data_IF_462465955291
#
_entry.id   IF_462465955291
#
_cell.length_a   1.000
_cell.length_b   1.000
_cell.length_c   1.000
_cell.angle_alpha   90.00
_cell.angle_beta   90.00
_cell.angle_gamma   90.00
#
_symmetry.space_group_name_H-M   'P 1'
#
loop_
_entity.id
_entity.type
_entity.pdbx_description
1 polymer ?
#
# COMPACT_ATOMS: atom_id res chain seq x y z
N UNK A 1 -33.77 39.95 6.81
CA UNK A 1 -33.80 38.62 6.02
C UNK A 1 -33.26 37.66 6.28
N UNK A 2 -34.10 36.44 6.47
CA UNK A 2 -33.65 35.20 7.50
C UNK A 2 -32.64 33.77 6.88
N UNK A 3 -31.91 34.02 6.85
CA UNK A 3 -30.55 33.34 6.41
C UNK A 3 -31.03 31.41 7.49
N UNK A 4 -32.21 31.44 7.29
CA UNK A 4 -32.84 30.02 8.18
C UNK A 4 -32.52 28.73 7.20
N UNK A 5 -32.45 29.01 6.07
CA UNK A 5 -32.79 27.81 4.79
C UNK A 5 -31.04 27.67 4.52
N UNK A 6 -30.26 28.09 4.82
CA UNK A 6 -28.64 27.89 4.10
C UNK A 6 -28.05 26.73 4.68
N UNK A 7 -28.09 26.58 6.13
CA UNK A 7 -27.58 26.05 7.20
C UNK A 7 -28.07 24.44 7.25
N UNK A 8 -29.40 24.21 6.91
CA UNK A 8 -29.89 22.60 6.67
C UNK A 8 -29.24 21.80 5.44
N UNK A 9 -29.27 22.76 4.13
CA UNK A 9 -28.58 22.38 2.80
C UNK A 9 -27.09 21.90 2.89
N UNK A 10 -26.31 22.51 3.71
CA UNK A 10 -24.87 22.34 4.34
C UNK A 10 -24.90 21.22 4.92
N UNK A 11 -25.48 21.11 5.77
CA UNK A 11 -25.24 20.00 6.64
C UNK A 11 -25.77 18.59 6.14
N UNK A 12 -26.90 18.71 5.30
CA UNK A 12 -27.43 17.31 4.54
C UNK A 12 -26.19 17.05 3.58
N UNK A 13 -25.73 18.26 2.89
CA UNK A 13 -24.50 17.63 1.63
C UNK A 13 -23.32 17.07 2.63
N UNK A 14 -23.28 17.75 3.76
CA UNK A 14 -22.06 16.91 4.81
C UNK A 14 -21.55 15.78 5.05
N UNK A 15 -23.29 15.30 5.39
CA UNK A 15 -23.98 14.12 5.61
C UNK A 15 -23.69 12.78 4.73
N UNK A 16 -24.34 13.18 3.59
CA UNK A 16 -24.25 12.37 2.11
C UNK A 16 -22.83 12.51 1.79
N UNK A 17 -22.08 13.35 1.66
CA UNK A 17 -20.60 12.94 1.48
C UNK A 17 -19.68 11.96 2.13
N UNK A 18 -20.41 11.77 3.30
CA UNK A 18 -19.75 11.16 4.36
C UNK A 18 -20.28 9.54 4.31
N UNK A 19 -21.55 9.60 3.91
CA UNK A 19 -22.21 7.95 3.56
C UNK A 19 -21.57 7.27 1.85
N UNK A 20 -21.11 8.21 1.12
CA UNK A 20 -20.54 7.70 -0.02
C UNK A 20 -19.14 7.55 0.09
N UNK A 21 -18.55 7.87 1.24
CA UNK A 21 -17.40 7.13 1.30
C UNK A 21 -16.90 5.73 2.12
N UNK A 22 -18.29 5.21 2.56
CA UNK A 22 -18.27 4.55 3.17
C UNK A 22 -18.78 2.88 2.33
N UNK A 23 -19.82 3.46 1.55
CA UNK A 23 -20.23 2.67 0.54
C UNK A 23 -19.67 1.86 -0.49
N UNK A 24 -18.28 2.63 -1.06
CA UNK A 24 -17.40 1.99 -2.13
C UNK A 24 -16.45 1.33 -1.23
N UNK A 25 -16.27 0.98 -0.40
CA UNK A 25 -15.25 0.07 -0.38
C UNK A 25 -15.33 -1.68 -0.35
N UNK A 26 -16.13 -1.90 -1.27
CA UNK A 26 -15.36 -3.31 -1.71
C UNK A 26 -14.14 -3.86 -2.56
N UNK A 27 -13.41 -3.30 -1.80
CA UNK A 27 -11.99 -3.52 -2.36
C UNK A 27 -11.29 -5.01 -2.03
N UNK A 28 -10.58 -5.53 -2.82
CA UNK A 28 -10.02 -6.87 -1.49
C UNK A 28 -8.89 -5.59 -0.77
N UNK A 29 -10.11 -6.23 0.56
CA UNK A 29 -9.52 -5.07 1.69
C UNK A 29 -8.27 -5.81 2.39
N UNK A 30 -7.33 -4.85 1.63
CA UNK A 30 -5.89 -5.27 2.34
C UNK A 30 -6.03 -4.40 4.04
N UNK A 31 -5.32 -5.40 5.09
CA UNK A 31 -5.16 -4.93 6.31
C UNK A 31 -3.49 -4.79 6.79
N UNK A 32 -3.17 -3.45 6.77
CA UNK A 32 -1.76 -3.03 6.66
C UNK A 32 -1.39 -2.98 8.45
N UNK A 33 -2.47 -3.74 9.18
CA UNK A 33 -2.02 -3.90 10.64
C UNK A 33 -1.76 -5.76 11.30
N UNK A 34 -2.59 -6.24 9.77
CA UNK A 34 -2.06 -8.09 10.16
C UNK A 34 -0.94 -8.27 9.78
N UNK A 35 0.10 -8.19 10.60
CA UNK A 35 1.51 -8.70 10.90
C UNK A 35 1.74 -10.20 10.38
N UNK A 36 1.00 -11.15 10.94
CA UNK A 36 1.03 -12.68 9.65
C UNK A 36 1.04 -12.50 8.38
N UNK A 37 -0.12 -11.66 7.58
CA UNK A 37 -0.17 -11.29 6.37
C UNK A 37 0.73 -10.33 5.79
N UNK A 38 1.36 -9.62 6.39
CA UNK A 38 2.73 -8.95 5.74
C UNK A 38 3.84 -9.69 5.87
N UNK A 39 4.23 -10.61 6.93
CA UNK A 39 5.05 -10.94 7.04
C UNK A 39 5.24 -12.59 6.25
N UNK A 40 4.08 -13.03 5.20
CA UNK A 40 3.69 -13.87 4.45
C UNK A 40 4.01 -13.46 3.21
N UNK A 41 3.25 -11.62 2.67
CA UNK A 41 3.78 -11.11 1.62
C UNK A 41 5.26 -10.94 1.46
N UNK A 42 5.44 -10.41 2.39
CA UNK A 42 7.06 -10.21 2.33
C UNK A 42 7.70 -11.76 2.20
N UNK A 43 7.92 -12.43 2.56
CA UNK A 43 8.23 -13.90 2.12
C UNK A 43 7.91 -14.01 0.50
N UNK A 44 6.98 -13.72 0.02
CA UNK A 44 6.35 -13.73 -1.59
C UNK A 44 7.49 -12.99 -2.20
N UNK A 45 7.16 -11.62 -2.13
CA UNK A 45 8.42 -10.58 -2.39
C UNK A 45 9.36 -11.26 -2.82
N UNK A 46 10.13 -11.41 -1.44
CA UNK A 46 11.38 -11.67 -1.56
C UNK A 46 11.83 -12.63 -2.67
N UNK A 47 11.02 -13.69 -2.22
CA UNK A 47 11.17 -14.90 -3.05
C UNK A 47 10.92 -15.32 -4.96
N UNK A 48 9.73 -13.72 -5.06
CA UNK A 48 9.02 -14.21 -6.80
C UNK A 48 9.33 -12.60 -7.03
N UNK A 49 9.67 -11.85 -6.48
CA UNK A 49 9.83 -10.35 -6.79
C UNK A 49 10.98 -9.62 -6.84
N UNK A 50 11.86 -9.59 -5.65
CA UNK A 50 12.96 -9.32 -5.37
C UNK A 50 14.11 -9.90 -6.65
N UNK A 51 14.09 -10.27 -7.31
CA UNK A 51 15.20 -10.70 -8.20
C UNK A 51 15.26 -9.48 -9.44
N UNK A 52 13.77 -8.81 -9.94
CA UNK A 52 13.71 -8.27 -11.25
C UNK A 52 13.38 -6.61 -10.11
N UNK A 53 12.57 -6.78 -8.93
CA UNK A 53 12.10 -5.60 -8.35
C UNK A 53 12.43 -5.01 -7.52
N UNK A 54 12.91 -3.82 -7.25
CA UNK A 54 13.18 -3.22 -5.99
C UNK A 54 12.53 -2.46 -4.91
N UNK A 55 13.00 -2.46 -3.91
CA UNK A 55 11.90 -0.86 -3.04
C UNK A 55 12.83 -0.29 -2.28
N UNK A 56 13.43 0.50 -3.36
CA UNK A 56 14.72 1.35 -2.99
C UNK A 56 14.05 2.43 -1.83
N UNK A 57 12.74 2.56 -1.88
CA UNK A 57 12.38 3.96 -0.37
C UNK A 57 12.48 2.58 0.44
N UNK A 58 12.07 1.76 0.85
CA UNK A 58 12.12 0.83 2.01
C UNK A 58 13.28 0.05 2.09
N UNK A 59 13.76 0.16 4.01
CA UNK A 59 14.90 -0.57 4.76
C UNK A 59 14.45 -1.56 5.06
N UNK A 60 15.30 -2.46 4.92
CA UNK A 60 15.27 -3.74 5.60
C UNK A 60 15.29 -3.89 7.36
N UNK A 61 15.58 -2.63 7.99
CA UNK A 61 15.27 -2.37 9.25
C UNK A 61 14.23 -2.13 9.67
N UNK A 62 13.29 -0.91 8.81
CA UNK A 62 12.12 0.00 8.64
C UNK A 62 11.18 -1.54 8.36
N UNK A 63 11.25 -2.13 7.04
CA UNK A 63 10.64 -3.52 7.01
C UNK A 63 9.93 -4.23 7.96
N UNK A 64 11.30 -4.80 9.03
CA UNK A 64 11.38 -5.81 9.88
C UNK A 64 10.51 -5.37 11.24
N UNK A 65 11.06 -3.74 11.34
CA UNK A 65 9.81 -3.14 12.44
C UNK A 65 8.09 -3.46 11.97
N UNK A 66 8.16 -2.60 10.62
CA UNK A 66 6.76 -2.89 10.57
C UNK A 66 6.10 -3.84 10.46
N UNK A 67 6.60 -5.10 9.93
CA UNK A 67 6.20 -6.58 9.90
C UNK A 67 6.20 -7.22 11.59
N UNK A 68 6.78 -6.03 12.92
CA UNK A 68 6.78 -6.78 13.97
C UNK A 68 8.03 -8.22 13.82
N UNK A 69 8.92 -8.02 13.37
CA UNK A 69 10.19 -9.28 13.19
C UNK A 69 11.20 -8.39 14.65
N UNK A 70 10.83 -8.60 15.20
CA UNK A 70 11.69 -8.26 16.63
C UNK A 70 11.80 -9.01 17.91
N UNK A 71 12.39 -8.89 18.55
CA UNK A 71 12.99 -9.88 19.81
C UNK A 71 11.67 -9.27 20.76
N UNK A 72 12.08 -9.96 22.21
CA UNK A 72 10.91 -9.32 23.07
C UNK A 72 11.48 -8.40 23.57
N UNK A 73 12.77 -7.68 23.80
CA UNK A 73 13.27 -6.33 24.25
C UNK A 73 13.00 -5.18 23.35
N UNK A 74 12.08 -5.47 22.12
CA UNK A 74 11.72 -4.58 21.14
C UNK A 74 12.54 -4.30 20.22
N UNK A 75 14.07 -4.64 20.23
CA UNK A 75 14.59 -4.58 18.79
C UNK A 75 14.66 -5.50 17.86
N UNK A 76 15.02 -5.23 16.33
CA UNK A 76 15.03 -6.09 15.38
C UNK A 76 15.28 -6.94 15.27
N UNK A 77 14.84 -8.39 15.14
CA UNK A 77 15.47 -10.01 15.34
C UNK A 77 16.22 -10.06 14.02
N UNK A 78 17.54 -9.41 14.23
CA UNK A 78 18.52 -9.28 12.80
C UNK A 78 18.74 -11.12 12.32
N UNK A 79 18.42 -12.08 13.23
CA UNK A 79 18.70 -13.01 12.35
C UNK A 79 17.94 -14.07 11.37
N UNK A 80 16.15 -13.20 11.91
CA UNK A 80 15.44 -13.84 11.61
C UNK A 80 15.26 -13.05 10.09
N UNK A 81 15.85 -11.60 10.02
CA UNK A 81 15.58 -10.92 9.16
C UNK A 81 16.54 -11.40 7.94
N UNK A 82 17.75 -11.77 8.28
CA UNK A 82 18.85 -12.19 7.37
C UNK A 82 18.88 -13.60 6.90
N UNK A 83 18.28 -14.26 7.62
CA UNK A 83 18.17 -16.12 7.25
C UNK A 83 16.76 -16.24 6.65
N UNK A 84 15.43 -15.10 6.23
CA UNK A 84 14.65 -15.44 5.53
C UNK A 84 14.05 -14.37 4.72
N UNK A 85 14.91 -13.37 4.84
CA UNK A 85 13.66 -12.02 3.85
C UNK A 85 15.38 -11.26 3.14
N UNK A 86 16.69 -11.62 3.50
CA UNK A 86 17.64 -11.28 3.14
C UNK A 86 18.42 -11.71 2.34
N UNK A 87 18.60 -12.11 1.13
CA UNK A 87 19.50 -13.39 0.27
C UNK A 87 20.48 -12.36 -0.78
N UNK A 88 21.14 -11.47 -0.31
CA UNK A 88 22.16 -11.25 -0.74
C UNK A 88 22.96 -10.74 0.47
N UNK A 89 24.28 -9.89 0.11
CA UNK A 89 24.99 -9.19 0.98
C UNK A 89 24.70 -7.83 1.44
N UNK A 90 23.68 -7.68 1.38
CA UNK A 90 22.70 -6.51 1.91
C UNK A 90 22.98 -6.23 3.71
N UNK A 91 23.11 -5.24 4.00
CA UNK A 91 23.12 -5.11 5.54
C UNK A 91 21.41 -4.48 5.88
N UNK A 92 21.07 -4.36 7.13
CA UNK A 92 19.77 -4.69 7.60
C UNK A 92 19.38 -2.97 7.36
N UNK A 93 20.36 -2.14 7.16
CA UNK A 93 20.52 -0.75 7.40
C UNK A 93 20.21 -0.45 5.59
N UNK A 94 20.35 -1.20 4.44
CA UNK A 94 20.15 -1.09 3.15
C UNK A 94 19.04 -1.20 2.77
N UNK A 95 18.47 -0.02 1.53
CA UNK A 95 17.21 -0.47 1.13
C UNK A 95 17.33 -1.79 0.12
N UNK A 96 15.97 -2.38 -0.17
CA UNK A 96 15.86 -3.23 -1.15
C UNK A 96 16.27 -2.90 -2.05
N UNK A 97 17.12 -3.72 -2.49
CA UNK A 97 17.92 -3.82 -4.19
C UNK A 97 17.91 -4.63 -4.66
N UNK A 98 18.20 -4.78 -6.07
CA UNK A 98 18.23 -5.88 -6.94
C UNK A 98 19.55 -5.96 -7.94
N UNK A 99 19.98 -6.78 -7.85
CA UNK A 99 21.05 -7.50 -8.46
C UNK A 99 21.38 -6.96 -10.24
N UNK A 100 19.93 -7.03 -10.46
CA UNK A 100 20.19 -6.62 -12.17
C UNK A 100 20.05 -5.29 -12.91
N UNK A 101 21.12 -5.22 -13.89
CA UNK A 101 21.34 -4.24 -14.31
C UNK A 101 20.77 -3.24 -15.01
N UNK A 102 20.03 -1.94 -15.72
CA UNK A 102 19.25 -1.66 -16.43
C UNK A 102 19.49 -2.18 -17.74
N UNK A 103 20.96 -2.12 -18.22
CA UNK A 103 21.36 -2.69 -19.89
C UNK A 103 21.04 -3.90 -19.88
N UNK A 104 21.31 -4.87 -18.50
CA UNK A 104 20.80 -6.55 -19.01
C UNK A 104 19.43 -6.21 -18.89
N UNK A 105 18.80 -5.79 -18.36
CA UNK A 105 16.68 -5.51 -18.01
C UNK A 105 16.75 -5.22 -19.52
N UNK A 106 17.23 -4.46 -20.02
CA UNK A 106 16.50 -3.94 -21.38
C UNK A 106 16.89 -5.45 -22.44
N UNK A 107 18.00 -5.52 -22.33
CA UNK A 107 18.67 -6.48 -23.23
C UNK A 107 17.65 -7.79 -23.11
N UNK A 108 17.14 -8.39 -21.68
CA UNK A 108 16.65 -9.81 -21.58
C UNK A 108 15.05 -9.50 -21.89
N UNK A 109 14.61 -8.54 -21.55
CA UNK A 109 12.77 -7.98 -21.10
C UNK A 109 12.47 -7.33 -22.57
N UNK A 110 13.27 -6.44 -23.04
CA UNK A 110 13.32 -5.01 -23.85
C UNK A 110 12.56 -3.70 -22.94
N UNK A 111 13.37 -3.72 -21.41
CA UNK A 111 11.93 -2.73 -20.32
C UNK A 111 12.71 -3.28 -19.24
N UNK A 112 12.82 -1.91 -18.58
CA UNK A 112 13.77 -2.24 -16.89
C UNK A 112 12.64 -2.46 -16.30
N UNK A 113 12.26 -3.16 -15.28
CA UNK A 113 11.32 -3.41 -14.72
C UNK A 113 11.41 -2.45 -13.50
N UNK A 114 10.16 -1.50 -13.24
CA UNK A 114 9.81 -1.09 -12.44
C UNK A 114 10.33 -0.88 -10.71
N UNK A 115 10.77 -0.12 -10.21
CA UNK A 115 10.67 -0.18 -8.08
C UNK A 115 9.45 0.20 -8.02
N UNK A 116 8.89 -1.01 -7.14
CA UNK A 116 7.43 -1.23 -6.63
C UNK A 116 7.22 -0.64 -5.37
N UNK A 117 8.16 0.17 -4.79
CA UNK A 117 8.38 1.11 -3.46
C UNK A 117 6.35 1.93 -3.60
N UNK A 118 6.36 2.02 -4.61
CA UNK A 118 5.21 3.24 -4.33
C UNK A 118 3.52 2.63 -5.18
N UNK A 119 4.22 1.88 -5.89
CA UNK A 119 3.30 1.08 -6.82
C UNK A 119 1.84 0.75 -6.94
N UNK A 120 1.47 0.26 -5.06
CA UNK A 120 0.28 0.28 -4.22
C UNK A 120 -0.39 1.68 -4.44
N UNK A 121 0.54 2.52 -4.16
CA UNK A 121 -0.25 4.20 -3.85
C UNK A 121 -0.37 4.58 -5.34
N UNK A 122 0.09 4.25 -6.12
CA UNK A 122 0.35 5.19 -7.45
C UNK A 122 -1.06 3.97 -8.17
N UNK A 123 -1.13 2.80 -8.11
CA UNK A 123 -2.23 1.96 -8.89
C UNK A 123 -3.44 1.52 -7.98
N UNK A 124 -3.16 1.41 -6.51
CA UNK A 124 -4.32 1.30 -5.89
C UNK A 124 -4.44 -0.85 -5.82
N UNK A 125 -4.44 -1.14 -4.67
CA UNK A 125 -4.69 -2.51 -4.39
C UNK A 125 -5.16 -3.58 -5.25
N UNK A 126 -6.88 -2.77 -5.56
CA UNK A 126 -7.11 -3.58 -7.25
C UNK A 126 -6.66 -4.01 -8.03
N UNK A 127 -6.11 -3.21 -8.05
CA UNK A 127 -5.58 -2.83 -9.83
C UNK A 127 -3.88 -4.10 -9.19
N UNK A 128 -3.34 -4.54 -8.09
CA UNK A 128 -2.22 -5.12 -8.43
C UNK A 128 -2.82 -6.32 -7.72
N UNK A 129 -3.85 -6.63 -7.56
CA UNK A 129 -4.42 -8.36 -7.16
C UNK A 129 -4.58 -8.71 -8.40
N UNK A 130 -5.56 -7.59 -9.37
CA UNK A 130 -6.35 -7.97 -10.65
C UNK A 130 -5.16 -8.09 -11.78
N UNK A 131 -4.03 -7.43 -11.79
CA UNK A 131 -2.88 -7.54 -12.80
C UNK A 131 -2.35 -9.03 -12.18
N UNK A 132 -1.79 -9.77 -10.60
CA UNK A 132 -1.21 -10.38 -10.80
C UNK A 132 -1.90 -11.56 -10.99
N UNK A 133 -3.24 -11.55 -10.69
CA UNK A 133 -3.88 -12.52 -11.45
C UNK A 133 -5.03 -12.89 -12.51
N UNK A 134 -4.17 -11.62 -13.32
CA UNK A 134 -4.17 -11.71 -14.66
C UNK A 134 -3.90 -12.08 -15.78
N UNK A 135 -2.42 -12.85 -15.61
CA UNK A 135 -2.03 -13.76 -16.42
C UNK A 135 -2.54 -14.58 -17.15
N UNK A 136 -2.11 -15.17 -18.11
CA UNK A 136 -2.96 -16.06 -18.65
C UNK A 136 -1.54 -16.43 -19.88
N UNK A 137 -1.47 -17.75 -20.43
CA UNK A 137 -0.94 -18.26 -21.60
C UNK A 137 -1.45 -18.01 -22.56
N UNK A 138 -0.59 -17.45 -23.28
CA UNK A 138 -0.01 -17.09 -24.84
C UNK A 138 1.41 -16.98 -25.55
N UNK A 139 1.23 -18.44 -26.16
CA UNK A 139 2.36 -18.74 -27.22
C UNK A 139 2.70 -17.26 -28.06
N UNK A 140 1.86 -16.88 -28.39
CA UNK A 140 2.96 -15.28 -28.94
C UNK A 140 3.58 -14.28 -28.47
N UNK A 141 3.34 -14.71 -26.96
CA UNK A 141 4.71 -14.02 -26.71
C UNK A 141 5.71 -14.53 -26.05
N UNK A 142 7.02 -13.53 -26.14
CA UNK A 142 8.29 -14.30 -25.16
C UNK A 142 8.31 -15.00 -24.66
N UNK A 143 7.33 -14.86 -23.51
CA UNK A 143 7.61 -15.87 -22.30
C UNK A 143 6.27 -16.85 -22.17
N UNK A 144 5.98 -16.71 -23.42
CA UNK A 144 4.54 -18.17 -23.08
C UNK A 144 3.01 -17.11 -22.75
N UNK A 145 3.28 -15.96 -22.03
CA UNK A 145 2.38 -15.32 -21.20
C UNK A 145 1.83 -14.09 -21.30
N UNK A 146 0.93 -13.07 -21.43
CA UNK A 146 0.00 -12.39 -21.69
C UNK A 146 -0.75 -11.99 -20.32
N UNK A 147 -1.27 -10.62 -20.08
CA UNK A 147 -2.00 -9.72 -19.38
C UNK A 147 -3.08 -9.29 -19.17
N UNK A 148 -4.56 -9.31 -19.13
CA UNK A 148 -5.87 -8.92 -19.49
C UNK A 148 -5.88 -7.45 -18.73
N UNK A 149 -5.27 -7.42 -18.06
CA UNK A 149 -5.34 -5.69 -17.89
C UNK A 149 -3.76 -4.74 -18.75
N UNK A 150 -2.43 -5.37 -18.78
CA UNK A 150 -1.67 -5.02 -19.42
C UNK A 150 -1.41 -5.60 -20.42
N UNK A 151 -2.28 -5.56 -21.97
CA UNK A 151 -1.81 -6.55 -23.07
C UNK A 151 -0.39 -6.07 -23.58
N UNK A 152 0.29 -7.27 -23.80
CA UNK A 152 1.50 -6.98 -24.68
C UNK A 152 2.70 -6.73 -23.02
N UNK A 153 2.41 -6.92 -21.98
CA UNK A 153 2.91 -6.90 -20.76
C UNK A 153 4.62 -7.55 -20.92
N UNK A 154 5.36 -6.87 -20.05
CA UNK A 154 7.01 -7.60 -20.54
C UNK A 154 7.35 -8.54 -19.46
N UNK A 155 6.65 -8.67 -18.72
CA UNK A 155 6.72 -9.16 -17.15
C UNK A 155 5.77 -10.63 -17.47
N UNK A 156 7.23 -11.87 -17.07
CA UNK A 156 6.56 -13.12 -17.18
C UNK A 156 5.54 -13.43 -16.21
N UNK A 157 4.85 -14.77 -16.26
CA UNK A 157 3.83 -15.27 -15.02
C UNK A 157 5.04 -15.55 -14.04
N UNK A 158 5.33 -15.07 -13.25
CA UNK A 158 6.31 -15.36 -12.10
C UNK A 158 5.84 -16.39 -11.17
N UNK A 159 4.19 -16.28 -10.82
CA UNK A 159 3.13 -16.82 -10.03
C UNK A 159 2.81 -17.83 -10.36
N UNK A 160 2.84 -18.25 -11.95
CA UNK A 160 2.64 -19.50 -12.35
C UNK A 160 2.67 -21.13 -11.60
N UNK A 161 3.79 -20.93 -11.10
CA UNK A 161 3.89 -22.52 -10.39
C UNK A 161 3.43 -22.75 -8.97
N UNK A 162 3.12 -21.13 -8.83
CA UNK A 162 2.19 -21.24 -7.04
C UNK A 162 0.75 -21.31 -7.26
N UNK A 163 0.09 -20.59 -8.45
CA UNK A 163 -0.98 -20.91 -8.70
C UNK A 163 -1.46 -22.65 -9.44
N UNK A 164 -0.74 -23.13 -9.98
CA UNK A 164 -0.73 -24.64 -10.11
C UNK A 164 -0.44 -25.54 -8.46
N UNK A 165 -0.13 -25.09 -7.90
CA UNK A 165 0.45 -25.98 -6.57
C UNK A 165 -0.51 -25.91 -5.56
N UNK A 166 -1.26 -24.44 -5.80
CA UNK A 166 -1.73 -24.09 -4.58
C UNK A 166 -3.46 -24.42 -5.20
N UNK A 167 -4.55 -25.01 -4.25
CA UNK A 167 -6.12 -24.75 -4.31
C UNK A 167 -6.46 -22.99 -4.57
N UNK A 168 -7.47 -22.72 -5.44
CA UNK A 168 -7.86 -21.45 -5.64
C UNK A 168 -7.87 -20.54 -4.92
N UNK A 169 -8.56 -20.48 -3.96
CA UNK A 169 -8.79 -19.97 -2.59
C UNK A 169 -7.25 -20.04 -1.56
N UNK A 170 -6.78 -20.46 -1.73
CA UNK A 170 -5.33 -20.57 -1.09
C UNK A 170 -4.18 -19.56 -2.07
N UNK A 171 -4.09 -19.46 -3.47
CA UNK A 171 -3.72 -18.60 -3.90
C UNK A 171 -4.08 -17.49 -3.82
N UNK A 172 -5.06 -17.30 -3.94
CA UNK A 172 -5.79 -16.05 -3.52
C UNK A 172 -5.46 -15.23 -1.95
N UNK A 173 -5.73 -15.82 -1.33
CA UNK A 173 -4.66 -15.08 0.09
C UNK A 173 -3.54 -15.11 0.13
N UNK A 174 -2.57 -15.88 -0.66
CA UNK A 174 -0.97 -15.56 -1.09
C UNK A 174 -1.14 -14.27 -1.57
N UNK A 175 -1.88 -13.90 -3.40
CA UNK A 175 -2.17 -12.39 -3.61
C UNK A 175 -2.73 -11.59 -2.56
N UNK A 176 -3.11 -11.96 -1.47
CA UNK A 176 -3.61 -10.89 -0.85
C UNK A 176 -2.89 -10.58 0.29
N UNK A 177 -1.96 -11.69 0.84
CA UNK A 177 -0.96 -11.15 1.76
C UNK A 177 0.38 -10.81 0.94
N UNK A 178 0.71 -10.91 -0.36
CA UNK A 178 1.28 -10.13 -1.20
C UNK A 178 1.24 -8.33 -1.48
N UNK A 179 -0.07 -8.34 -2.02
CA UNK A 179 -0.70 -7.12 -2.23
C UNK A 179 -0.92 -6.17 -1.00
N UNK A 180 -1.43 -6.51 0.45
CA UNK A 180 -1.26 -6.48 1.67
C UNK A 180 0.28 -5.58 2.07
N UNK A 181 1.28 -6.18 1.56
CA UNK A 181 2.97 -5.74 1.57
C UNK A 181 3.36 -5.03 1.04
N UNK A 182 2.70 -4.88 -0.36
CA UNK A 182 2.80 -3.69 -1.81
C UNK A 182 2.33 -2.53 -1.03
N UNK A 183 1.07 -2.55 -0.30
CA UNK A 183 0.34 -1.82 0.65
C UNK A 183 0.77 -0.79 1.68
N UNK A 184 1.40 -1.88 2.27
CA UNK A 184 2.20 -1.50 3.69
C UNK A 184 3.59 -0.84 2.88
N UNK A 185 4.25 -1.46 2.33
CA UNK A 185 5.60 -0.82 1.54
C UNK A 185 5.20 0.82 0.95
N UNK A 186 4.30 0.97 0.37
CA UNK A 186 3.51 2.60 -0.26
C UNK A 186 3.08 3.25 0.50
N UNK A 187 3.01 2.55 2.04
CA UNK A 187 2.46 3.33 3.14
C UNK A 187 2.99 3.07 4.45
N UNK A 188 4.18 2.94 4.93
CA UNK A 188 4.57 2.01 6.67
C UNK A 188 4.41 2.82 7.72
N UNK A 189 4.26 3.93 7.30
CA UNK A 189 3.58 4.63 8.55
C UNK A 189 2.05 4.88 8.77
N UNK A 190 0.85 4.13 7.70
CA UNK A 190 -0.61 4.40 7.72
C UNK A 190 -0.82 4.39 9.12
N UNK A 191 -1.15 3.35 10.10
CA UNK A 191 -1.54 3.29 11.42
C UNK A 191 -1.28 4.01 12.52
N UNK A 192 0.15 5.20 11.97
CA UNK A 192 0.78 6.45 13.06
C UNK A 192 -0.25 7.42 12.55
N UNK A 193 -0.16 7.67 10.96
CA UNK A 193 -1.33 8.62 10.92
C UNK A 193 -2.42 8.58 10.76
N UNK A 194 -3.15 7.33 11.09
CA UNK A 194 -4.59 7.38 11.50
C UNK A 194 -4.85 7.54 13.12
N UNK A 195 -3.92 7.13 14.16
CA UNK A 195 -3.87 7.94 15.37
C UNK A 195 -3.74 9.12 15.28
N UNK A 196 -2.25 9.51 15.01
CA UNK A 196 -2.37 10.98 15.22
C UNK A 196 -3.24 11.76 14.28
N UNK A 197 -3.71 11.39 13.44
CA UNK A 197 -5.12 12.25 12.72
C UNK A 197 -6.16 12.11 13.47
N UNK A 198 -6.59 11.35 13.99
CA UNK A 198 -7.16 11.23 15.38
C UNK A 198 -7.58 12.80 16.14
N UNK A 199 -6.13 12.91 16.79
CA UNK A 199 -5.72 13.74 17.52
C UNK A 199 -5.56 15.32 17.38
N UNK A 200 -5.16 15.81 16.02
CA UNK A 200 -5.27 16.57 15.33
C UNK A 200 -6.78 16.67 14.71
N UNK A 201 -7.34 16.18 14.30
CA UNK A 201 -8.73 16.79 13.60
C UNK A 201 -9.26 17.07 14.73
N UNK A 202 -9.45 16.36 16.07
CA UNK A 202 -10.35 16.87 16.97
C UNK A 202 -9.82 18.37 17.69
N UNK A 203 -8.04 18.57 17.60
CA UNK A 203 -8.00 19.64 18.17
C UNK A 203 -8.47 20.83 17.07
N UNK A 204 -8.34 20.63 15.44
CA UNK A 204 -8.86 21.81 14.84
C UNK A 204 -10.27 21.72 14.86
N UNK A 205 -11.10 20.71 15.13
CA UNK A 205 -12.50 20.79 15.57
C UNK A 205 -12.69 21.81 16.67
N UNK A 206 -12.19 21.74 17.90
CA UNK A 206 -12.33 22.47 19.20
C UNK A 206 -11.76 23.86 18.71
N UNK A 207 -10.84 24.10 18.23
CA UNK A 207 -10.47 25.36 18.01
C UNK A 207 -10.78 25.92 17.01
N UNK A 208 -11.93 25.46 16.11
CA UNK A 208 -12.81 25.78 15.08
C UNK A 208 -14.09 26.79 15.31
N UNK A 209 -14.39 26.00 16.73
CA UNK A 209 -15.42 26.47 17.50
C UNK A 209 -15.02 27.51 18.53
N UNK A 210 -13.84 27.55 18.90
CA UNK A 210 -13.49 28.80 19.45
C UNK A 210 -13.60 29.75 18.60
N UNK A 211 -12.65 29.64 17.82
CA UNK A 211 -13.09 31.12 16.86
C UNK A 211 -13.70 31.69 15.71
N UNK A 212 -14.82 30.66 15.95
CA UNK A 212 -16.63 31.07 15.71
C UNK A 212 -16.98 31.99 16.87
N UNK A 213 -16.89 31.39 18.09
CA UNK A 213 -17.26 32.19 19.07
C UNK A 213 -16.84 33.69 19.17
N UNK A 214 -15.01 33.47 19.02
CA UNK A 214 -14.35 34.71 18.47
C UNK A 214 -14.91 35.52 17.97
N UNK A 215 -15.35 35.24 16.53
CA UNK A 215 -16.13 36.05 15.40
C UNK A 215 -17.40 36.29 15.52
N UNK A 216 -18.07 35.94 16.09
CA UNK A 216 -19.50 35.93 16.80
C UNK A 216 -19.80 37.47 18.17
N UNK A 217 -18.25 37.26 18.91
CA UNK A 217 -18.18 38.32 19.98
C UNK A 217 -17.69 40.05 19.41
N UNK A 218 -16.59 39.89 18.55
CA UNK A 218 -16.14 40.84 17.78
C UNK A 218 -16.81 41.03 16.96
N UNK A 219 -17.73 40.32 16.14
CA UNK A 219 -18.75 41.54 15.23
C UNK A 219 -19.92 41.94 15.97
N UNK A 220 -20.40 41.53 17.16
CA UNK A 220 -21.39 42.20 17.95
C UNK A 220 -21.09 43.46 18.40
N UNK A 221 -19.62 43.33 18.64
CA UNK A 221 -19.49 44.82 19.30
C UNK A 221 -18.85 45.71 17.99
N UNK A 222 -18.44 44.76 16.69
CA UNK A 222 -18.39 46.13 15.70
C UNK A 222 -19.14 46.58 15.28
N UNK A 223 -20.61 45.79 15.38
CA UNK A 223 -21.53 46.17 14.32
C UNK A 223 -21.59 45.96 12.95
N UNK A 224 -20.92 44.82 12.89
CA UNK A 224 -20.59 43.67 11.66
C UNK A 224 -21.86 43.09 11.51
N UNK A 225 -22.73 43.02 10.77
CA UNK A 225 -24.20 41.85 11.17
C UNK A 225 -23.70 40.76 10.11
#
# INVERSE_FOLDING_TARGET
>A
MRMKGVSFYLSLCFFILLLNSVVLAHSAEVDVQDKASLQRGARLFMNYCSGCHSLNYLRYNHMAKGLGITRFDGRINEDLLKNNLIFTQATVNDPIRIALPPEDAKQWFGIVPPDLSLVAREKGTEWLYSYLNGFYRDDARPFGTNNRLVPGVAMPNILETLNHELPKDQFNNELHDLVSFLAYVGEPMQSIRYRIGLYVVSFLFVLFLVVLGLKRVYWRKNGIK
#
